data_IF_977532098486
#
_entry.id   IF_977532098486
#
_cell.length_a   1.000
_cell.length_b   1.000
_cell.length_c   1.000
_cell.angle_alpha   90.00
_cell.angle_beta   90.00
_cell.angle_gamma   90.00
#
_symmetry.space_group_name_H-M   'P 1'
#
loop_
_entity.id
_entity.type
_entity.pdbx_description
1 polymer ?
#
# COMPACT_ATOMS: atom_id res chain seq x y z
N UNK A 1 14.46 -4.86 0.40
CA UNK A 1 14.96 -3.15 -0.05
C UNK A 1 14.25 -2.69 -0.59
N UNK A 2 14.82 -2.82 -2.27
CA UNK A 2 15.01 -1.72 -3.45
C UNK A 2 12.85 -1.32 -3.33
N UNK A 3 11.94 -2.02 -3.19
CA UNK A 3 10.52 -1.95 -3.24
C UNK A 3 10.15 -1.01 -2.72
N UNK A 4 10.89 -0.41 -1.41
CA UNK A 4 10.11 0.64 -0.79
C UNK A 4 11.19 1.53 -0.61
N UNK A 5 12.32 1.45 -0.90
CA UNK A 5 13.37 2.77 -0.32
C UNK A 5 13.24 4.33 -1.21
N UNK A 6 12.33 3.97 -2.18
CA UNK A 6 12.40 5.30 -2.96
C UNK A 6 10.87 5.92 -2.04
N UNK A 7 9.87 5.31 -1.67
CA UNK A 7 8.57 5.56 -1.25
C UNK A 7 9.18 6.29 0.83
N UNK A 8 9.87 5.27 1.15
CA UNK A 8 10.68 5.84 2.45
C UNK A 8 11.24 7.14 2.82
N UNK A 9 12.53 7.07 1.84
CA UNK A 9 13.33 8.39 1.12
C UNK A 9 12.10 9.30 1.29
N UNK A 10 11.41 9.31 0.41
CA UNK A 10 9.80 10.07 -0.17
C UNK A 10 9.51 10.58 1.49
N UNK A 11 9.00 9.93 1.82
CA UNK A 11 8.43 10.17 3.44
C UNK A 11 8.69 11.10 3.97
N UNK A 12 10.47 10.63 4.35
CA UNK A 12 10.97 11.48 5.09
C UNK A 12 11.04 12.95 4.64
N UNK A 13 11.21 13.27 3.49
CA UNK A 13 10.86 14.20 2.68
C UNK A 13 10.41 15.22 2.78
N UNK A 14 8.54 14.07 2.82
CA UNK A 14 7.08 15.14 2.94
C UNK A 14 6.94 15.02 4.20
N UNK A 15 7.94 14.33 5.49
CA UNK A 15 7.80 15.77 6.53
C UNK A 15 8.57 16.27 6.83
N UNK A 16 9.57 16.48 6.39
CA UNK A 16 10.42 18.00 6.62
C UNK A 16 9.87 19.25 5.70
N UNK A 17 9.01 18.85 4.47
CA UNK A 17 8.62 19.84 3.87
C UNK A 17 7.36 20.31 4.55
N UNK A 18 6.61 19.63 4.93
CA UNK A 18 5.00 19.57 5.88
C UNK A 18 5.30 20.46 7.48
N UNK A 19 6.94 20.15 7.88
CA UNK A 19 6.76 20.59 9.13
C UNK A 19 7.40 22.01 8.66
N UNK A 20 8.14 22.46 7.14
CA UNK A 20 9.04 23.17 7.03
C UNK A 20 10.04 23.67 7.66
N UNK A 21 10.94 22.74 7.34
CA UNK A 21 11.81 22.50 7.36
C UNK A 21 13.00 22.12 6.41
N UNK A 22 14.67 22.24 6.34
CA UNK A 22 15.11 22.05 5.16
C UNK A 22 15.41 21.04 5.01
N UNK A 23 15.64 20.39 3.96
CA UNK A 23 15.71 18.72 3.47
C UNK A 23 16.52 17.88 4.66
N UNK A 24 16.15 16.90 4.72
CA UNK A 24 16.79 15.97 6.11
C UNK A 24 17.37 15.05 5.70
N UNK A 25 18.16 14.34 5.95
CA UNK A 25 19.07 12.48 5.86
C UNK A 25 18.35 11.78 7.38
N UNK A 26 17.79 10.29 6.91
CA UNK A 26 18.07 9.33 8.22
C UNK A 26 18.25 7.91 7.45
N UNK A 27 18.76 7.45 7.96
CA UNK A 27 18.94 5.93 7.58
C UNK A 27 17.84 4.73 8.15
N UNK A 28 18.12 4.04 6.86
CA UNK A 28 15.99 3.39 7.52
C UNK A 28 16.44 2.27 6.87
N UNK A 29 16.75 0.70 8.04
CA UNK A 29 16.62 -0.68 7.94
C UNK A 29 15.74 -1.39 8.01
N UNK A 30 15.59 -2.82 7.25
CA UNK A 30 14.78 -3.39 7.43
C UNK A 30 15.67 -4.68 7.75
N UNK A 31 14.91 -5.02 9.29
CA UNK A 31 15.43 -6.00 10.74
C UNK A 31 14.49 -7.49 11.09
N UNK A 32 15.32 -8.78 11.08
CA UNK A 32 14.00 -9.41 11.79
C UNK A 32 13.20 -9.43 12.55
N UNK A 33 12.26 -10.30 13.06
CA UNK A 33 11.51 -9.70 14.56
C UNK A 33 12.69 -10.46 15.73
N UNK A 34 13.19 -11.48 15.44
CA UNK A 34 14.45 -11.23 16.36
C UNK A 34 15.24 -10.43 16.84
N UNK A 35 15.50 -9.31 15.54
CA UNK A 35 16.86 -8.44 16.10
C UNK A 35 16.47 -7.59 16.67
N UNK A 36 14.92 -7.04 15.92
CA UNK A 36 13.99 -6.15 16.40
C UNK A 36 13.79 -6.10 17.85
N UNK A 37 13.28 -7.21 18.10
CA UNK A 37 13.30 -8.19 19.83
C UNK A 37 14.81 -7.41 20.57
N UNK A 38 15.58 -8.38 20.34
CA UNK A 38 16.93 -7.59 20.69
C UNK A 38 17.40 -6.24 21.07
N UNK A 39 17.20 -5.40 19.50
CA UNK A 39 17.35 -4.35 19.73
C UNK A 39 16.64 -3.57 20.85
N UNK A 40 14.91 -3.80 20.99
CA UNK A 40 14.53 -3.01 22.07
C UNK A 40 14.86 -3.64 23.34
N UNK A 41 14.99 -4.78 23.21
CA UNK A 41 15.62 -5.33 24.87
C UNK A 41 16.83 -4.54 25.05
N UNK A 42 17.72 -4.77 24.41
CA UNK A 42 19.25 -3.31 24.76
C UNK A 42 19.15 -2.24 25.16
N UNK A 43 18.60 -1.74 24.07
CA UNK A 43 18.39 -0.11 23.89
C UNK A 43 16.76 0.33 25.01
N UNK A 44 15.86 -0.33 25.47
CA UNK A 44 14.56 0.47 25.81
C UNK A 44 14.35 -0.54 27.27
N UNK A 45 14.99 -1.79 27.19
CA UNK A 45 14.98 -2.48 28.51
C UNK A 45 13.40 -3.48 28.32
N UNK A 46 12.79 -2.89 27.11
CA UNK A 46 11.50 -3.93 27.11
C UNK A 46 12.04 -4.99 26.20
N UNK A 47 11.28 -6.52 26.67
CA UNK A 47 11.14 -7.66 26.51
C UNK A 47 10.09 -8.31 25.49
N UNK A 48 10.13 -7.33 24.89
CA UNK A 48 8.81 -7.96 23.35
C UNK A 48 9.38 -7.05 22.14
N UNK A 49 9.07 -7.82 20.55
CA UNK A 49 9.28 -7.42 19.83
C UNK A 49 8.74 -5.62 19.49
N UNK A 50 8.79 -4.82 18.40
CA UNK A 50 8.04 -3.46 18.66
C UNK A 50 8.24 -3.63 16.66
N UNK A 51 7.05 -2.89 16.29
CA UNK A 51 6.98 -2.28 14.45
C UNK A 51 8.33 -1.61 13.91
N UNK A 52 8.64 -0.58 15.03
CA UNK A 52 9.50 0.67 14.69
C UNK A 52 10.31 0.55 15.59
N UNK A 53 11.65 1.06 15.75
CA UNK A 53 12.39 1.59 16.72
C UNK A 53 13.49 2.87 15.72
N UNK A 54 13.17 3.85 16.52
CA UNK A 54 13.95 5.10 16.01
C UNK A 54 15.06 5.78 17.24
N UNK A 55 15.88 6.53 16.38
CA UNK A 55 17.26 6.36 17.32
C UNK A 55 17.84 7.70 16.56
N UNK A 56 16.95 8.86 17.62
CA UNK A 56 17.32 10.15 16.89
C UNK A 56 18.88 10.89 17.18
N UNK A 57 19.57 11.25 16.17
CA UNK A 57 21.18 12.04 16.03
C UNK A 57 20.59 13.48 17.00
N UNK A 58 19.46 13.93 16.84
CA UNK A 58 18.90 15.34 17.41
C UNK A 58 18.00 15.15 18.39
N UNK A 59 18.14 15.80 19.66
CA UNK A 59 17.38 15.93 20.95
C UNK A 59 16.95 17.29 20.64
N UNK A 60 15.20 17.38 21.18
CA UNK A 60 14.55 18.24 20.97
C UNK A 60 13.91 18.83 22.36
N UNK A 61 13.47 19.86 22.99
CA UNK A 61 12.87 20.36 24.35
C UNK A 61 12.02 19.53 24.29
N UNK A 62 11.24 19.09 25.54
CA UNK A 62 9.93 19.20 25.53
C UNK A 62 9.11 19.94 24.73
N UNK A 63 7.67 19.15 24.20
CA UNK A 63 7.10 20.23 23.57
C UNK A 63 7.69 20.89 22.52
N UNK A 64 8.81 21.03 21.61
CA UNK A 64 9.64 21.25 20.55
C UNK A 64 9.95 20.37 19.87
N UNK A 65 9.81 20.63 18.63
CA UNK A 65 10.02 20.36 17.41
C UNK A 65 11.55 20.76 16.39
N UNK A 66 11.95 20.15 15.44
CA UNK A 66 13.02 20.67 14.66
C UNK A 66 12.53 22.09 14.32
N UNK A 67 11.45 22.06 13.72
CA UNK A 67 11.24 24.00 12.91
C UNK A 67 11.33 24.87 14.23
N UNK A 68 11.34 24.42 15.53
CA UNK A 68 11.26 25.49 16.95
C UNK A 68 12.75 25.71 16.90
N UNK A 69 14.12 24.64 16.72
CA UNK A 69 14.83 24.19 17.09
C UNK A 69 16.07 24.43 15.65
N UNK A 70 15.97 25.23 15.04
CA UNK A 70 16.84 25.12 13.49
C UNK A 70 18.26 25.19 13.41
N UNK A 71 18.93 25.98 14.63
CA UNK A 71 20.47 25.78 15.09
C UNK A 71 20.42 23.74 15.95
N UNK A 72 19.98 23.85 16.34
CA UNK A 72 19.89 21.98 16.72
C UNK A 72 19.91 21.39 15.60
N UNK A 73 19.11 21.30 15.13
CA UNK A 73 19.39 20.64 13.22
C UNK A 73 20.55 20.98 12.40
N UNK A 74 20.66 21.90 12.88
CA UNK A 74 21.84 22.51 11.57
C UNK A 74 23.46 21.99 12.17
N UNK A 75 23.24 21.58 13.52
CA UNK A 75 24.51 21.39 13.99
C UNK A 75 24.68 19.20 14.05
N UNK A 76 23.41 19.47 13.19
CA UNK A 76 23.23 17.78 12.85
C UNK A 76 23.79 17.58 11.31
N UNK A 77 24.65 18.30 10.88
CA UNK A 77 24.79 18.41 10.05
C UNK A 77 25.57 17.26 9.86
N UNK A 78 25.63 16.11 8.50
CA UNK A 78 26.37 15.04 8.31
C UNK A 78 26.86 15.69 6.50
N UNK A 79 28.00 15.51 6.76
CA UNK A 79 29.39 16.20 5.39
C UNK A 79 29.03 14.85 3.84
N UNK A 80 28.50 13.45 4.82
CA UNK A 80 28.31 12.60 3.74
C UNK A 80 26.73 12.56 2.99
N UNK A 81 25.99 12.99 3.08
CA UNK A 81 24.83 13.23 2.81
C UNK A 81 24.47 14.51 2.39
N UNK A 82 25.12 15.50 2.71
CA UNK A 82 25.19 16.89 2.57
C UNK A 82 24.10 17.68 3.15
N UNK A 83 23.84 16.92 4.15
CA UNK A 83 22.04 17.54 4.60
C UNK A 83 22.36 17.22 6.29
N UNK A 84 21.48 17.66 7.12
CA UNK A 84 20.94 17.37 8.43
C UNK A 84 21.04 16.18 8.18
N UNK A 85 21.18 15.03 9.51
CA UNK A 85 21.14 13.72 9.80
C UNK A 85 20.77 13.64 11.06
N UNK A 86 19.24 13.22 10.85
CA UNK A 86 18.06 12.85 12.05
C UNK A 86 18.78 11.58 12.82
N UNK A 87 19.24 10.44 12.27
CA UNK A 87 19.54 9.05 13.05
C UNK A 87 18.92 7.84 12.49
N UNK A 88 18.51 7.06 12.88
CA UNK A 88 18.50 6.05 12.25
C UNK A 88 16.90 5.54 13.00
N UNK A 89 16.44 4.38 11.77
CA UNK A 89 15.12 3.92 12.13
C UNK A 89 15.09 2.30 11.77
N UNK A 90 14.81 1.74 12.29
CA UNK A 90 14.68 0.27 12.25
C UNK A 90 13.31 -0.23 12.32
N UNK A 91 12.73 -1.20 11.32
CA UNK A 91 11.74 -1.84 10.98
C UNK A 91 11.24 -2.99 10.91
N UNK A 92 10.92 -3.68 12.06
CA UNK A 92 10.09 -4.94 11.67
C UNK A 92 9.05 -5.46 10.12
N UNK A 93 9.75 -5.78 9.05
CA UNK A 93 8.91 -6.39 7.85
C UNK A 93 8.17 -7.11 8.55
N UNK A 94 8.05 -8.40 9.08
CA UNK A 94 7.53 -9.27 9.59
C UNK A 94 5.84 -8.29 10.19
N UNK A 95 6.33 -7.75 10.91
CA UNK A 95 5.45 -6.88 11.91
C UNK A 95 4.23 -5.76 10.95
N UNK A 96 5.11 -5.49 10.17
CA UNK A 96 4.84 -4.28 8.86
C UNK A 96 3.58 -5.71 8.20
N UNK A 97 3.74 -6.08 7.53
CA UNK A 97 2.96 -7.50 7.09
C UNK A 97 1.42 -7.99 8.12
N UNK A 98 2.02 -7.83 8.93
CA UNK A 98 1.06 -8.63 9.85
C UNK A 98 -0.09 -7.94 10.24
N UNK A 99 0.56 -6.47 10.56
CA UNK A 99 -0.37 -5.00 10.86
C UNK A 99 -1.00 -4.30 9.51
N UNK A 100 -0.41 -4.27 8.14
CA UNK A 100 -1.47 -4.80 7.20
C UNK A 100 -2.48 -5.39 7.20
N UNK A 101 -2.45 -6.68 7.22
CA UNK A 101 -3.15 -7.55 7.01
C UNK A 101 -4.15 -7.37 8.43
N UNK A 102 -4.18 -6.82 9.97
CA UNK A 102 -5.08 -6.57 10.64
C UNK A 102 -5.82 -5.39 10.74
N UNK A 103 -5.39 -4.16 10.02
CA UNK A 103 -6.20 -2.94 9.48
C UNK A 103 -6.18 -2.77 8.29
N UNK A 104 -6.15 -4.08 7.75
CA UNK A 104 -6.77 -4.23 6.12
C UNK A 104 -6.37 -3.24 5.25
N UNK A 105 -5.32 -3.00 5.20
CA UNK A 105 -4.83 -2.53 3.95
C UNK A 105 -2.85 -2.66 3.41
N UNK A 106 -2.69 -2.32 2.59
CA UNK A 106 -1.66 -2.46 1.68
C UNK A 106 -0.35 -2.44 2.61
N UNK A 107 0.71 -3.76 2.31
CA UNK A 107 1.89 -3.57 2.92
C UNK A 107 2.68 -2.23 2.21
N UNK A 108 2.46 -1.60 1.63
CA UNK A 108 3.25 -0.48 1.03
C UNK A 108 2.87 0.94 1.84
N UNK A 109 1.62 1.14 2.11
CA UNK A 109 0.91 1.71 2.90
C UNK A 109 1.22 1.28 4.60
N UNK A 110 1.21 0.31 4.77
CA UNK A 110 2.25 0.22 6.66
C UNK A 110 3.32 0.54 6.77
N UNK A 111 4.13 0.13 5.63
CA UNK A 111 5.31 1.07 5.85
C UNK A 111 5.62 2.48 5.57
N UNK A 112 5.11 2.52 4.38
CA UNK A 112 4.74 3.84 4.91
C UNK A 112 4.50 4.92 6.22
N UNK A 113 3.72 4.46 6.46
CA UNK A 113 2.86 4.75 7.62
C UNK A 113 3.95 4.74 8.96
N UNK A 114 4.59 3.57 8.97
CA UNK A 114 5.16 3.57 9.70
C UNK A 114 6.55 4.38 9.89
N UNK A 115 7.41 4.17 8.14
CA UNK A 115 8.45 5.51 8.17
C UNK A 115 7.99 7.28 8.46
N UNK A 116 6.56 7.46 8.23
CA UNK A 116 6.15 8.80 8.51
C UNK A 116 5.89 9.06 9.98
N UNK A 117 5.75 7.85 10.27
CA UNK A 117 5.45 7.94 12.34
C UNK A 117 6.68 8.06 12.44
N UNK A 118 7.96 7.24 12.37
CA UNK A 118 9.43 7.29 12.64
C UNK A 118 10.34 8.44 12.26
N UNK A 119 9.67 8.82 10.85
CA UNK A 119 10.40 10.30 10.99
C UNK A 119 9.74 11.93 11.09
N UNK A 120 8.37 11.83 12.29
CA UNK A 120 8.04 12.18 13.11
C UNK A 120 8.68 12.57 14.29
N UNK A 121 8.59 11.22 14.57
CA UNK A 121 9.85 11.01 16.04
C UNK A 121 10.64 11.58 16.25
N UNK A 122 11.42 11.48 15.17
CA UNK A 122 13.04 12.12 14.37
C UNK A 122 12.87 13.53 14.18
N UNK A 123 12.01 14.07 13.85
CA UNK A 123 11.56 15.68 13.70
C UNK A 123 11.18 16.28 15.19
N UNK A 124 11.30 15.42 15.92
CA UNK A 124 11.05 16.01 17.74
C UNK A 124 9.20 15.70 18.05
N UNK A 125 8.51 14.96 17.32
CA UNK A 125 7.14 14.53 17.60
C UNK A 125 7.20 13.73 19.06
N UNK A 126 6.21 13.59 19.59
CA UNK A 126 5.88 12.87 20.18
C UNK A 126 4.44 12.38 20.78
N UNK A 127 3.77 11.09 20.98
CA UNK A 127 2.56 10.89 21.36
C UNK A 127 1.96 10.33 22.85
N UNK A 128 3.22 10.66 23.91
CA UNK A 128 2.51 10.32 24.98
C UNK A 128 1.88 11.12 25.95
N UNK A 129 1.46 12.04 25.70
CA UNK A 129 0.57 13.10 26.00
C UNK A 129 -0.79 13.43 24.93
N UNK A 130 -1.94 13.32 25.16
CA UNK A 130 -3.28 13.80 23.90
C UNK A 130 -3.09 14.96 23.19
N UNK A 131 -2.74 15.76 23.86
CA UNK A 131 -2.73 17.12 23.11
C UNK A 131 -1.38 16.43 21.99
N UNK A 132 -0.23 16.17 22.37
CA UNK A 132 1.49 15.85 21.42
C UNK A 132 0.65 14.66 20.41
N UNK A 133 -0.11 13.49 21.10
CA UNK A 133 -1.01 12.73 20.00
C UNK A 133 -1.78 12.93 19.49
N UNK A 134 -2.83 14.00 19.48
CA UNK A 134 -3.81 14.58 18.36
C UNK A 134 -2.80 15.80 17.64
N UNK A 135 -1.79 16.35 17.79
CA UNK A 135 -0.69 17.30 16.71
C UNK A 135 -0.07 15.76 15.89
N UNK A 136 0.44 14.86 16.66
CA UNK A 136 1.37 14.05 15.92
C UNK A 136 -0.12 13.06 14.40
N UNK A 137 -0.91 12.94 14.95
CA UNK A 137 -1.98 12.55 14.27
C UNK A 137 -2.20 13.25 12.80
N UNK A 138 -2.38 14.60 13.11
CA UNK A 138 -2.98 15.86 12.41
C UNK A 138 -1.58 15.73 11.10
N UNK A 139 -0.43 15.83 11.75
CA UNK A 139 0.61 15.26 10.96
C UNK A 139 0.96 14.51 9.68
N UNK A 140 0.60 12.80 10.31
CA UNK A 140 0.75 11.86 10.00
C UNK A 140 -0.09 11.72 8.77
N UNK A 141 -1.31 12.26 8.79
CA UNK A 141 -2.64 12.53 8.13
C UNK A 141 -2.32 13.28 6.60
N UNK A 142 -2.31 14.63 7.05
CA UNK A 142 -1.46 15.76 6.19
C UNK A 142 0.40 15.51 5.19
N UNK A 143 0.70 14.46 5.89
CA UNK A 143 1.96 13.67 5.22
C UNK A 143 1.85 12.91 4.24
N UNK A 144 1.11 11.48 4.61
CA UNK A 144 0.01 10.59 4.12
C UNK A 144 -0.73 10.84 2.80
N UNK A 145 -1.44 11.83 2.83
CA UNK A 145 -2.34 12.62 2.14
C UNK A 145 -1.08 13.16 0.74
N UNK A 146 -0.20 14.12 1.15
CA UNK A 146 0.74 14.54 0.22
C UNK A 146 1.60 13.49 -0.66
N UNK A 147 1.74 12.63 0.11
CA UNK A 147 2.15 11.28 -0.73
C UNK A 147 1.60 10.25 -1.43
N UNK A 148 0.28 10.41 -1.36
CA UNK A 148 -0.59 10.03 -2.57
C UNK A 148 -1.22 8.90 -1.94
N UNK A 149 -0.37 8.22 -0.86
CA UNK A 149 -0.52 7.23 -0.21
C UNK A 149 -1.57 6.78 0.95
N UNK A 150 -2.80 7.17 0.48
CA UNK A 150 -3.80 7.14 0.89
C UNK A 150 -4.35 5.47 1.07
N UNK A 151 -5.35 5.57 2.42
CA UNK A 151 -6.40 4.11 2.30
C UNK A 151 -6.71 4.83 0.70
N UNK A 152 -6.86 4.90 -0.50
CA UNK A 152 -7.92 5.56 -1.23
C UNK A 152 -9.26 4.56 -1.18
N UNK A 153 -10.20 5.17 -0.57
CA UNK A 153 -11.59 5.43 -0.04
C UNK A 153 -12.12 4.54 -1.10
N UNK A 154 -11.88 4.92 -2.36
CA UNK A 154 -12.64 4.22 -3.41
C UNK A 154 -11.77 2.33 -3.69
N UNK A 155 -10.65 2.54 -3.24
CA UNK A 155 -10.36 0.93 -3.47
C UNK A 155 -10.59 0.06 -1.89
N UNK A 156 -10.70 0.78 -1.21
CA UNK A 156 -11.69 0.52 -0.28
C UNK A 156 -13.24 -0.25 -0.47
N UNK A 157 -13.74 0.87 -1.03
CA UNK A 157 -15.22 0.32 -1.18
C UNK A 157 -15.15 -0.22 -2.61
N UNK A 158 -14.48 -0.47 -3.55
CA UNK A 158 -14.31 -1.27 -4.71
C UNK A 158 -14.22 -2.61 -4.19
N UNK A 159 -12.95 -3.04 -3.15
CA UNK A 159 -12.44 -4.59 -2.12
C UNK A 159 -14.05 -4.45 -1.44
N UNK A 160 -14.64 -4.07 -0.69
CA UNK A 160 -15.43 -4.49 -0.37
C UNK A 160 -16.72 -4.95 -1.14
N UNK A 161 -17.25 -4.55 -2.60
CA UNK A 161 -17.71 -4.58 -3.37
C UNK A 161 -17.80 -6.27 -3.93
N UNK A 162 -16.40 -6.20 -4.12
CA UNK A 162 -15.52 -7.60 -4.36
C UNK A 162 -15.62 -8.53 -3.27
N UNK A 163 -15.57 -8.21 -2.20
CA UNK A 163 -16.11 -9.01 -1.07
C UNK A 163 -17.53 -10.05 -1.02
N UNK A 164 -18.57 -8.52 -1.32
CA UNK A 164 -19.60 -9.01 -1.24
C UNK A 164 -20.49 -9.82 -2.83
N UNK A 165 -19.49 -9.58 -3.13
CA UNK A 165 -19.67 -10.59 -4.87
C UNK A 165 -19.32 -12.05 -4.67
N UNK A 166 -18.51 -12.35 -3.50
CA UNK A 166 -17.97 -13.37 -3.49
C UNK A 166 -18.97 -14.25 -2.77
N UNK A 167 -20.09 -13.63 -2.19
CA UNK A 167 -21.34 -14.42 -1.13
C UNK A 167 -22.23 -15.49 -2.87
N UNK A 168 -22.21 -14.86 -3.75
CA UNK A 168 -22.85 -15.56 -5.04
C UNK A 168 -21.92 -16.22 -5.91
N UNK A 169 -21.05 -17.13 -5.37
CA UNK A 169 -19.88 -17.53 -6.44
C UNK A 169 -20.30 -19.10 -6.58
N UNK A 170 -20.40 -19.43 -7.82
CA UNK A 170 -21.24 -21.27 -7.51
C UNK A 170 -20.11 -21.87 -7.90
N UNK A 171 -19.41 -22.45 -7.07
CA UNK A 171 -18.07 -23.40 -6.75
C UNK A 171 -18.18 -24.90 -6.24
N UNK A 172 -18.93 -25.64 -7.14
CA UNK A 172 -19.49 -26.81 -6.24
C UNK A 172 -18.38 -28.07 -6.29
N UNK A 173 -17.14 -27.59 -7.09
CA UNK A 173 -16.14 -28.59 -7.58
C UNK A 173 -14.67 -27.67 -6.48
N UNK A 174 -14.11 -26.51 -6.60
CA UNK A 174 -13.03 -26.52 -5.77
C UNK A 174 -13.10 -26.14 -4.65
N UNK A 175 -14.49 -25.39 -4.03
CA UNK A 175 -14.43 -24.44 -2.59
C UNK A 175 -14.28 -23.47 -2.88
N UNK A 176 -13.41 -22.75 -3.76
CA UNK A 176 -12.92 -21.45 -3.79
C UNK A 176 -13.58 -20.51 -4.01
N UNK A 177 -13.84 -19.87 -3.77
CA UNK A 177 -14.79 -18.59 -3.73
C UNK A 177 -13.56 -17.20 -4.63
N UNK A 178 -14.13 -16.72 -5.15
CA UNK A 178 -13.87 -15.32 -5.41
C UNK A 178 -14.67 -14.28 -6.55
N UNK A 179 -14.67 -13.38 -5.54
CA UNK A 179 -15.53 -11.77 -6.11
C UNK A 179 -14.42 -10.67 -6.66
N UNK A 180 -15.01 -9.85 -8.24
CA UNK A 180 -14.60 -9.13 -8.20
C UNK A 180 -15.47 -8.08 -8.39
N UNK A 181 -14.71 -6.48 -8.65
CA UNK A 181 -15.82 -5.27 -8.66
C UNK A 181 -15.12 -4.44 -9.81
N UNK A 182 -15.40 -4.50 -10.90
CA UNK A 182 -14.90 -3.09 -11.82
C UNK A 182 -15.53 -2.21 -12.02
N UNK A 183 -14.72 -0.94 -11.84
CA UNK A 183 -14.83 0.72 -11.76
C UNK A 183 -14.09 1.31 -13.25
N UNK A 184 -15.44 1.57 -14.38
CA UNK A 184 -15.55 2.05 -15.25
C UNK A 184 -14.80 3.73 -15.47
N UNK A 185 -14.72 4.16 -16.34
CA UNK A 185 -14.27 4.78 -16.79
C UNK A 185 -15.24 6.45 -16.13
N UNK A 186 -16.17 6.26 -16.39
CA UNK A 186 -17.41 6.95 -16.23
C UNK A 186 -18.28 6.66 -14.80
N UNK A 187 -17.31 6.21 -13.81
CA UNK A 187 -17.25 5.89 -12.45
C UNK A 187 -18.73 5.03 -11.92
N UNK A 188 -19.23 3.78 -12.56
CA UNK A 188 -19.70 2.87 -12.21
C UNK A 188 -19.23 1.80 -12.07
N UNK A 189 -19.77 0.80 -11.86
CA UNK A 189 -19.52 -0.25 -10.58
C UNK A 189 -20.05 -1.53 -11.10
N UNK A 190 -19.65 -2.78 -11.19
CA UNK A 190 -19.84 -4.47 -11.89
C UNK A 190 -19.54 -4.96 -10.78
N UNK A 191 -19.95 -5.66 -10.73
CA UNK A 191 -19.64 -7.16 -10.32
C UNK A 191 -19.81 -8.49 -10.44
N UNK A 192 -18.75 -9.39 -10.23
CA UNK A 192 -18.80 -10.88 -10.65
C UNK A 192 -18.49 -11.56 -9.65
N UNK A 193 -18.33 -12.68 -9.48
CA UNK A 193 -18.09 -14.05 -9.02
C UNK A 193 -17.50 -15.34 -9.97
N UNK A 194 -16.73 -16.13 -9.47
CA UNK A 194 -16.35 -17.42 -10.30
C UNK A 194 -17.66 -18.49 -10.47
N UNK A 195 -18.00 -19.04 -11.53
CA UNK A 195 -19.21 -19.44 -12.09
C UNK A 195 -18.54 -21.07 -12.46
N UNK A 196 -18.47 -22.04 -12.22
CA UNK A 196 -17.97 -23.16 -11.96
C UNK A 196 -18.25 -24.11 -12.83
N UNK A 197 -18.30 -24.91 -13.53
CA UNK A 197 -19.06 -25.63 -14.46
C UNK A 197 -18.52 -27.45 -14.46
N UNK A 198 -19.18 -28.84 -14.63
CA UNK A 198 -18.68 -29.80 -14.59
C UNK A 198 -17.78 -30.04 -16.21
N UNK A 199 -17.98 -28.71 -17.16
CA UNK A 199 -16.99 -29.44 -17.69
C UNK A 199 -16.21 -28.18 -17.81
N UNK A 200 -15.09 -28.30 -16.79
CA UNK A 200 -14.52 -27.23 -16.61
C UNK A 200 -13.60 -26.16 -17.21
N UNK A 201 -13.46 -26.36 -18.70
CA UNK A 201 -13.18 -25.37 -19.99
C UNK A 201 -14.25 -24.26 -19.81
N UNK A 202 -15.34 -24.49 -19.32
CA UNK A 202 -17.05 -23.46 -19.57
C UNK A 202 -16.76 -22.74 -18.31
N UNK A 203 -15.64 -22.90 -17.35
CA UNK A 203 -15.58 -22.16 -15.93
C UNK A 203 -15.16 -20.70 -15.98
N UNK A 204 -16.47 -19.91 -15.63
CA UNK A 204 -15.32 -18.74 -15.68
C UNK A 204 -15.36 -17.61 -14.67
N UNK A 205 -14.60 -17.10 -14.60
CA UNK A 205 -13.23 -16.27 -12.92
C UNK A 205 -14.27 -14.79 -12.61
N UNK A 206 -14.08 -14.32 -11.72
CA UNK A 206 -14.87 -13.40 -10.86
C UNK A 206 -14.62 -12.39 -11.87
N UNK A 207 -13.22 -11.80 -12.13
CA UNK A 207 -13.27 -10.51 -12.58
C UNK A 207 -13.55 -10.72 -14.64
N UNK A 208 -13.45 -12.05 -14.91
CA UNK A 208 -14.43 -12.28 -16.28
C UNK A 208 -15.57 -12.33 -16.23
N UNK A 209 -16.64 -12.72 -15.09
CA UNK A 209 -17.53 -12.38 -15.19
C UNK A 209 -18.10 -11.03 -14.83
N UNK A 210 -17.28 -9.79 -13.74
CA UNK A 210 -17.60 -8.34 -13.59
C UNK A 210 -17.49 -8.15 -15.01
N UNK A 211 -16.00 -8.12 -16.11
CA UNK A 211 -16.11 -7.60 -17.24
C UNK A 211 -17.37 -7.87 -18.29
N UNK A 212 -17.67 -9.18 -18.14
CA UNK A 212 -19.22 -9.67 -19.36
C UNK A 212 -20.14 -8.89 -18.54
N UNK A 213 -20.53 -8.78 -16.96
CA UNK A 213 -21.51 -7.82 -16.51
C UNK A 213 -21.71 -6.23 -17.29
N UNK A 214 -20.46 -5.67 -17.13
CA UNK A 214 -19.97 -4.13 -17.50
C UNK A 214 -19.90 -4.06 -19.06
N UNK A 215 -19.59 -4.68 -19.52
CA UNK A 215 -19.32 -5.12 -21.43
C UNK A 215 -20.91 -5.39 -21.62
N UNK A 216 -21.63 -6.02 -21.50
CA UNK A 216 -23.16 -6.23 -21.36
C UNK A 216 -24.04 -5.50 -21.57
N UNK A 217 -23.72 -3.70 -20.09
CA UNK A 217 -24.32 -2.69 -20.19
C UNK A 217 -23.40 -1.61 -20.65
N UNK A 218 -22.56 -1.73 -21.53
CA UNK A 218 -22.30 -0.76 -22.69
C UNK A 218 -20.64 0.06 -22.45
N UNK A 219 -20.42 -0.54 -21.32
CA UNK A 219 -19.06 -0.05 -20.67
C UNK A 219 -17.67 -0.79 -21.26
N UNK A 220 -16.58 -0.22 -22.18
CA UNK A 220 -15.84 -0.30 -22.31
C UNK A 220 -14.57 0.18 -22.00
N UNK A 221 -14.32 1.25 -21.05
CA UNK A 221 -12.47 1.62 -20.77
C UNK A 221 -13.03 1.20 -19.43
N UNK A 222 -12.20 1.08 -18.19
CA UNK A 222 -12.16 0.45 -16.70
C UNK A 222 -10.74 1.26 -16.72
N UNK A 223 -11.32 1.28 -14.90
CA UNK A 223 -10.10 2.75 -14.44
C UNK A 223 -8.92 1.43 -13.21
N UNK A 224 -9.99 0.95 -12.87
CA UNK A 224 -9.85 -0.32 -11.92
C UNK A 224 -10.61 -1.47 -11.72
N UNK A 225 -10.22 -2.10 -11.34
CA UNK A 225 -10.55 -3.60 -10.72
C UNK A 225 -9.85 -4.29 -9.09
N UNK A 226 -11.39 -4.96 -8.24
CA UNK A 226 -10.77 -5.11 -7.31
C UNK A 226 -11.43 -6.68 -7.20
N UNK A 227 -10.47 -7.90 -6.68
CA UNK A 227 -10.52 -8.83 -7.16
C UNK A 227 -10.61 -9.65 -4.96
N UNK A 228 -11.45 -10.32 -5.02
CA UNK A 228 -11.39 -10.48 -3.60
C UNK A 228 -11.43 -12.11 -3.91
N UNK A 229 -10.31 -13.15 -2.89
CA UNK A 229 -10.13 -14.53 -2.26
C UNK A 229 -11.08 -14.61 -1.19
N UNK A 230 -11.82 -16.01 -0.72
CA UNK A 230 -11.63 -16.63 0.31
C UNK A 230 -10.55 -16.76 1.10
N UNK A 231 -10.13 -18.07 0.49
CA UNK A 231 -8.87 -18.37 1.27
C UNK A 231 -7.58 -18.07 1.32
N UNK A 232 -7.41 -16.43 0.45
CA UNK A 232 -6.27 -15.92 0.48
C UNK A 232 -6.49 -14.64 -1.05
N UNK A 233 -4.89 -13.85 -1.19
CA UNK A 233 -4.72 -13.06 -2.07
C UNK A 233 -5.32 -13.83 -3.20
N UNK A 234 -6.76 -13.92 -4.33
CA UNK A 234 -6.83 -14.33 -5.48
C UNK A 234 -6.25 -13.21 -6.68
N UNK A 235 -5.09 -14.05 -7.21
CA UNK A 235 -4.31 -12.47 -7.89
C UNK A 235 -4.77 -12.71 -9.37
N UNK A 236 -5.18 -12.43 -10.18
CA UNK A 236 -5.93 -12.97 -11.45
C UNK A 236 -5.11 -13.22 -12.53
N UNK A 237 -5.81 -14.74 -12.82
CA UNK A 237 -5.07 -15.89 -13.64
C UNK A 237 -5.13 -15.08 -15.31
N UNK A 238 -4.16 -15.56 -16.20
CA UNK A 238 -3.19 -15.36 -17.24
C UNK A 238 -4.82 -14.75 -18.02
N UNK A 239 -5.65 -15.79 -17.95
CA UNK A 239 -6.80 -15.79 -18.98
C UNK A 239 -7.65 -13.96 -18.58
N UNK A 240 -7.89 -14.34 -16.98
CA UNK A 240 -8.04 -12.72 -17.04
C UNK A 240 -7.40 -11.74 -17.40
N UNK A 241 -6.06 -11.80 -16.70
CA UNK A 241 -4.93 -10.35 -16.89
C UNK A 241 -5.62 -10.11 -19.04
N UNK A 242 -4.95 -11.48 -19.66
CA UNK A 242 -5.26 -10.86 -21.03
C UNK A 242 -6.39 -10.26 -21.30
N UNK A 243 -7.89 -10.43 -20.59
CA UNK A 243 -9.25 -10.23 -20.83
C UNK A 243 -9.27 -8.59 -20.65
N UNK A 244 -8.64 -8.36 -19.04
CA UNK A 244 -8.33 -7.06 -18.77
C UNK A 244 -7.65 -5.92 -19.88
N UNK A 245 -6.39 -6.71 -20.16
CA UNK A 245 -5.42 -5.93 -21.02
C UNK A 245 -6.09 -5.48 -22.50
N UNK A 246 -6.99 -6.15 -22.62
CA UNK A 246 -8.23 -6.03 -24.02
C UNK A 246 -8.61 -4.00 -23.92
N UNK A 247 -9.41 -3.74 -22.71
CA UNK A 247 -9.63 -2.84 -22.42
C UNK A 247 -9.17 -1.47 -21.66
N UNK A 248 -7.88 -2.29 -21.24
CA UNK A 248 -7.22 -0.90 -20.70
C UNK A 248 -5.83 -1.16 -20.10
N UNK A 249 -4.64 -1.29 -20.49
CA UNK A 249 -3.13 -1.85 -19.87
C UNK A 249 -2.51 -0.96 -18.57
N UNK A 250 -3.54 0.25 -18.48
CA UNK A 250 -3.20 1.05 -17.17
C UNK A 250 -4.13 0.85 -15.96
N UNK A 251 -4.98 -0.55 -15.92
CA UNK A 251 -5.71 -0.34 -15.42
C UNK A 251 -5.02 -1.08 -13.39
N UNK A 252 -5.62 -0.08 -12.66
CA UNK A 252 -5.36 -0.78 -11.33
C UNK A 252 -5.73 -1.85 -10.90
N UNK A 253 -5.10 -2.94 -10.33
CA UNK A 253 -5.70 -4.26 -10.04
C UNK A 253 -5.62 -4.07 -8.47
N UNK A 254 -6.67 -4.21 -7.81
CA UNK A 254 -6.69 -4.30 -6.27
C UNK A 254 -6.97 -6.12 -5.31
N UNK A 255 -6.22 -6.75 -5.02
CA UNK A 255 -6.12 -8.07 -5.29
C UNK A 255 -5.69 -7.97 -3.62
N UNK A 256 -7.00 -8.99 -2.86
CA UNK A 256 -6.66 -9.40 -1.37
C UNK A 256 -7.68 -10.29 -0.78
N UNK A 257 -7.48 -10.56 0.16
CA UNK A 257 -8.04 -11.79 1.40
C UNK A 257 -9.43 -11.20 1.62
N UNK A 258 -10.70 -11.79 1.66
CA UNK A 258 -11.64 -11.49 2.17
C UNK A 258 -12.00 -11.31 3.95
N UNK A 259 -11.38 -10.30 4.40
CA UNK A 259 -11.07 -10.32 5.86
C UNK A 259 -9.62 -9.70 6.33
N UNK A 260 -8.76 -9.74 5.07
CA UNK A 260 -7.40 -9.25 5.62
C UNK A 260 -6.69 -7.98 4.36
N UNK A 261 -5.76 -7.83 4.26
CA UNK A 261 -5.05 -6.62 3.48
C UNK A 261 -5.12 -7.08 1.92
N UNK A 262 -5.01 -5.85 1.20
CA UNK A 262 -5.14 -5.89 -0.06
C UNK A 262 -3.72 -5.06 -0.66
N UNK A 263 -3.54 -5.98 -1.71
CA UNK A 263 -2.31 -5.09 -2.95
C UNK A 263 -2.79 -4.15 -3.82
N UNK A 264 -2.17 -3.27 -4.21
CA UNK A 264 -2.71 -2.01 -5.73
C UNK A 264 -1.20 -2.36 -6.31
N UNK A 265 -1.44 -3.06 -7.19
CA UNK A 265 -0.34 -3.26 -8.31
C UNK A 265 -1.37 -2.32 -10.13
N UNK A 266 -0.35 -2.22 -10.86
CA UNK A 266 -0.51 -1.77 -12.16
C UNK A 266 -1.02 -3.28 -12.83
N UNK A 267 -1.74 -3.21 -14.12
CA UNK A 267 -2.06 -4.31 -14.57
C UNK A 267 -0.73 -4.82 -15.86
N UNK A 268 -0.29 -3.92 -15.93
CA UNK A 268 0.96 -3.72 -16.75
C UNK A 268 2.41 -4.26 -16.25
N UNK A 269 2.43 -4.36 -14.69
CA UNK A 269 2.90 -4.98 -13.75
C UNK A 269 2.91 -6.32 -13.83
N UNK A 270 1.61 -6.79 -14.02
CA UNK A 270 0.95 -8.35 -14.11
C UNK A 270 1.04 -8.96 -15.22
N UNK A 271 1.19 -7.97 -16.47
CA UNK A 271 1.10 -8.79 -17.70
C UNK A 271 2.48 -7.81 -18.75
N UNK A 272 3.81 -7.94 -18.18
CA UNK A 272 4.91 -7.44 -18.87
C UNK A 272 4.80 -7.87 -20.92
N UNK A 273 4.98 -6.66 -21.30
CA UNK A 273 4.90 -7.16 -23.02
C UNK A 273 3.78 -8.13 -23.09
N UNK A 274 2.92 -7.26 -22.77
CA UNK A 274 1.34 -7.88 -23.39
C UNK A 274 0.86 -7.86 -25.10
N UNK A 275 0.39 -8.77 -25.23
CA UNK A 275 -0.16 -8.94 -26.57
C UNK A 275 -1.92 -8.26 -26.50
N UNK A 276 -2.02 -7.16 -27.21
CA UNK A 276 -3.21 -6.64 -27.23
C UNK A 276 -3.50 -6.14 -28.62
N UNK A 277 -4.33 -4.96 -28.80
CA UNK A 277 -4.93 -4.93 -30.34
C UNK A 277 -4.57 -4.24 -31.15
N UNK A 278 -3.82 -3.74 -30.70
CA UNK A 278 -2.29 -2.52 -31.62
C UNK A 278 -1.28 -3.49 -32.42
N UNK A 279 -1.41 -5.07 -32.17
CA UNK A 279 -0.62 -5.73 -32.42
C UNK A 279 -1.36 -6.50 -33.95
N UNK A 280 -2.75 -6.07 -33.87
CA UNK A 280 -3.70 -6.48 -35.12
C UNK A 280 -3.64 -5.53 -36.02
N UNK A 281 -3.42 -4.81 -35.65
CA UNK A 281 -3.30 -3.08 -36.17
C UNK A 281 -2.38 -3.25 -37.60
N UNK A 282 -3.21 -3.90 -38.88
CA UNK A 282 -1.97 -3.98 -39.93
C UNK A 282 -2.18 -2.58 -40.59
N UNK A 283 -0.40 -2.12 -40.86
CA UNK A 283 -0.70 -0.32 -41.31
C UNK A 283 -1.07 -1.16 -43.28
N UNK A 284 -2.24 -0.71 -42.95
CA UNK A 284 -2.91 -0.10 -44.02
C UNK A 284 -2.10 0.57 -44.96
N UNK A 285 -1.53 -0.18 -46.16
CA UNK A 285 -0.47 0.22 -46.96
C UNK A 285 -1.32 0.90 -48.30
#
# INVERSE_FOLDING_TARGET
MERFDKWIRRALAVCCEVEGVKPCAAEFAFVSDERMHELNLETRGVDRTTDVLSYPAVSYPKGKTAKDCPKRLSRAYDPEYGMPNLGDVFFSMDRACSQAQEYGHSITREVVFLAVHASLHLLGYDHMEEDERTQMRAMEEKVMEKLGIGRDPMDEHLFLRACEALDNAYVPYSDYRVGACILDAEGREFTGCNIENASYGATICAERTAVACAVSQGSRKFKAIAIAGEKGAAWPCGICRQVLNEFSDNMRVIVGQKGGAFDVVLLSELLPHSFGPEELQEEKA
#
